data_IF_750981114329
#
_entry.id   IF_750981114329
#
_cell.length_a   1.000
_cell.length_b   1.000
_cell.length_c   1.000
_cell.angle_alpha   90.00
_cell.angle_beta   90.00
_cell.angle_gamma   90.00
#
_symmetry.space_group_name_H-M   'P 1'
#
loop_
_entity.id
_entity.type
_entity.pdbx_description
1 polymer ?
#
# COMPACT_ATOMS: atom_id res chain seq x y z
N UNK A 1 5.94 -22.51 -1.15
CA UNK A 1 5.15 -21.12 -1.56
C UNK A 1 5.03 -20.34 -0.67
N UNK A 2 5.71 -18.69 -0.48
CA UNK A 2 4.88 -18.05 0.26
C UNK A 2 3.77 -16.94 -0.29
N UNK A 3 2.61 -17.24 0.70
CA UNK A 3 1.66 -16.41 0.29
C UNK A 3 1.48 -15.00 0.41
N UNK A 4 1.26 -14.36 -0.88
CA UNK A 4 0.86 -12.81 -0.73
C UNK A 4 -0.50 -12.69 -0.51
N UNK A 5 -0.47 -11.29 -0.45
CA UNK A 5 -1.72 -11.30 0.87
C UNK A 5 -2.68 -10.74 -0.72
N UNK A 6 -4.29 -11.31 -0.29
CA UNK A 6 -5.25 -11.32 -1.40
C UNK A 6 -5.75 -9.77 -1.94
N UNK A 7 -5.66 -8.93 -0.96
CA UNK A 7 -5.66 -7.46 -1.47
C UNK A 7 -4.79 -6.67 -2.37
N UNK A 8 -3.53 -7.93 -2.86
CA UNK A 8 -2.63 -7.01 -3.74
C UNK A 8 -3.86 -8.04 -5.29
N UNK A 9 -4.82 -6.98 -5.76
CA UNK A 9 -5.27 -7.04 -7.36
C UNK A 9 -4.83 -6.52 -8.41
N UNK A 10 -4.84 -6.85 -9.79
CA UNK A 10 -4.62 -6.55 -11.22
C UNK A 10 -5.45 -5.06 -10.95
N UNK A 11 -6.65 -5.50 -11.01
CA UNK A 11 -7.64 -3.97 -10.77
C UNK A 11 -8.54 -4.08 -9.57
N UNK A 12 -8.51 -2.88 -8.91
CA UNK A 12 -9.23 -2.90 -6.91
C UNK A 12 -11.03 -3.26 -6.91
N UNK A 13 -11.23 -3.34 -6.30
CA UNK A 13 -12.93 -3.57 -6.66
C UNK A 13 -13.62 -1.94 -6.73
N UNK A 14 -14.62 -2.38 -6.64
CA UNK A 14 -15.37 -1.01 -6.81
C UNK A 14 -15.57 0.20 -5.87
N UNK A 15 -15.35 -0.38 -4.45
CA UNK A 15 -15.60 0.25 -3.55
C UNK A 15 -13.65 -0.02 -2.65
N UNK A 16 -12.99 0.85 -2.37
CA UNK A 16 -12.05 0.97 -2.01
C UNK A 16 -11.53 1.97 -0.54
N UNK A 17 -11.22 1.26 0.23
CA UNK A 17 -10.62 2.46 1.17
C UNK A 17 -9.50 2.06 2.14
N UNK A 18 -8.70 3.05 2.12
CA UNK A 18 -7.15 3.23 2.53
C UNK A 18 -6.99 4.36 3.56
N UNK A 19 -6.55 3.37 4.52
CA UNK A 19 -6.50 4.07 6.43
C UNK A 19 -4.81 4.03 6.64
N UNK A 20 -4.56 4.91 6.68
CA UNK A 20 -3.14 5.27 6.89
C UNK A 20 -3.52 5.87 8.73
N UNK A 21 -2.12 5.03 9.22
CA UNK A 21 -2.20 5.12 10.80
C UNK A 21 -0.35 5.60 10.89
N UNK A 22 -0.66 6.42 12.07
CA UNK A 22 0.66 6.85 13.12
C UNK A 22 0.43 6.25 14.40
N UNK A 23 1.48 5.25 14.41
CA UNK A 23 1.06 4.43 16.34
C UNK A 23 2.15 5.06 16.89
N UNK A 24 0.96 5.35 17.70
CA UNK A 24 1.44 6.33 19.47
C UNK A 24 2.19 5.45 19.96
N UNK A 25 2.97 5.84 20.24
CA UNK A 25 4.08 5.05 21.60
C UNK A 25 4.56 3.56 20.77
N UNK A 26 5.20 3.73 19.74
CA UNK A 26 5.63 2.30 19.31
C UNK A 26 6.12 1.36 19.98
N UNK A 27 6.78 1.33 20.93
CA UNK A 27 7.46 0.44 22.02
C UNK A 27 5.93 0.06 22.51
N UNK A 28 5.22 0.67 23.14
CA UNK A 28 3.97 0.23 24.41
C UNK A 28 2.93 -0.27 23.23
N UNK A 29 2.64 0.63 22.39
CA UNK A 29 1.47 -0.61 21.28
C UNK A 29 2.24 -1.41 20.44
N UNK A 30 3.42 -1.74 20.33
CA UNK A 30 3.55 -2.91 18.93
C UNK A 30 2.68 -4.31 19.02
N UNK A 31 3.24 -5.17 20.61
CA UNK A 31 2.37 -6.28 19.94
C UNK A 31 0.70 -6.01 20.08
N UNK A 32 0.28 -5.15 20.68
CA UNK A 32 -1.70 -5.31 19.96
C UNK A 32 -1.82 -4.58 18.73
N UNK A 33 -0.69 -4.15 18.05
CA UNK A 33 -1.21 -3.96 16.58
C UNK A 33 -0.43 -5.24 15.69
N UNK A 34 0.31 -5.20 16.12
CA UNK A 34 0.86 -6.87 15.22
C UNK A 34 0.17 -7.55 15.30
N UNK A 35 -0.75 -7.98 16.56
CA UNK A 35 -1.73 -8.95 16.89
C UNK A 35 -3.59 -8.47 15.96
N UNK A 36 -3.24 -7.24 16.26
CA UNK A 36 -4.78 -6.61 15.31
C UNK A 36 -4.47 -6.33 13.85
N UNK A 37 -3.57 -6.33 13.60
CA UNK A 37 -2.97 -6.30 12.13
C UNK A 37 -2.82 -7.74 11.22
N UNK A 38 -2.59 -8.89 12.20
CA UNK A 38 -3.19 -10.18 11.39
C UNK A 38 -3.79 -10.65 11.49
N UNK A 39 -5.33 -10.23 12.56
CA UNK A 39 -6.35 -10.43 12.75
C UNK A 39 -7.46 -10.21 11.26
N UNK A 40 -7.50 -8.89 10.78
CA UNK A 40 -7.88 -8.24 9.79
C UNK A 40 -7.83 -9.23 8.62
N UNK A 41 -7.31 -9.94 7.77
CA UNK A 41 -7.56 -10.39 6.59
C UNK A 41 -8.59 -11.31 7.09
N UNK A 42 -8.40 -11.85 8.38
CA UNK A 42 -9.25 -13.19 9.24
C UNK A 42 -10.86 -12.56 8.74
N UNK A 43 -11.09 -11.46 9.67
CA UNK A 43 -12.45 -10.67 9.68
C UNK A 43 -12.69 -10.96 8.36
N UNK A 44 -11.69 -10.37 7.31
CA UNK A 44 -12.12 -10.37 6.01
C UNK A 44 -13.32 -11.55 5.66
N UNK A 45 -12.45 -12.96 5.53
CA UNK A 45 -12.44 -13.67 4.56
C UNK A 45 -13.70 -15.05 5.80
N UNK A 46 -13.89 -14.01 6.91
CA UNK A 46 -15.21 -14.47 7.89
C UNK A 46 -16.70 -14.06 7.16
N UNK A 47 -16.45 -12.57 6.96
CA UNK A 47 -17.59 -11.89 5.70
C UNK A 47 -17.72 -12.05 4.80
N UNK A 48 -16.47 -12.61 4.07
CA UNK A 48 -16.72 -13.23 2.45
C UNK A 48 -17.75 -14.73 2.29
N UNK A 49 -17.24 -15.26 3.79
CA UNK A 49 -17.29 -16.85 3.87
C UNK A 49 -18.84 -16.55 4.39
N UNK A 50 -19.79 -15.85 4.80
CA UNK A 50 -20.77 -15.60 5.53
C UNK A 50 -21.72 -14.99 3.78
N UNK A 51 -20.71 -13.69 2.99
CA UNK A 51 -21.30 -13.48 2.17
C UNK A 51 -20.23 -13.54 0.22
N UNK A 52 -20.71 -14.22 0.06
CA UNK A 52 -19.18 -14.08 -1.04
C UNK A 52 -19.39 -13.90 -2.05
N UNK A 53 -20.65 -12.66 -2.62
CA UNK A 53 -20.92 -12.07 -3.33
C UNK A 53 -19.78 -10.63 -2.95
N UNK A 54 -19.60 -10.33 -1.59
CA UNK A 54 -18.80 -9.12 -1.70
C UNK A 54 -17.75 -9.00 -1.78
N UNK A 55 -16.86 -10.10 -1.97
CA UNK A 55 -15.36 -10.12 -2.74
C UNK A 55 -13.95 -9.20 -1.90
N UNK A 56 -14.69 -9.22 -0.16
CA UNK A 56 -13.88 -8.52 0.39
C UNK A 56 -12.25 -8.94 0.63
N UNK A 57 -11.66 -7.68 0.11
CA UNK A 57 -10.15 -8.32 0.01
C UNK A 57 -8.71 -7.45 1.21
N UNK A 58 -8.14 -7.74 1.70
CA UNK A 58 -7.21 -6.41 2.49
C UNK A 58 -6.12 -6.47 2.11
N UNK A 59 -5.39 -5.67 2.56
CA UNK A 59 -4.11 -5.18 2.32
C UNK A 59 -3.18 -4.59 3.33
N UNK A 60 -2.40 -5.39 4.08
CA UNK A 60 -1.61 -4.28 5.52
C UNK A 60 -0.32 -4.27 5.29
N UNK A 61 0.22 -2.89 5.31
CA UNK A 61 1.16 -2.60 4.90
C UNK A 61 1.92 -2.08 6.54
N UNK A 62 3.45 -1.78 6.50
CA UNK A 62 3.85 -1.57 7.56
C UNK A 62 5.44 -0.64 7.33
N UNK A 63 5.45 0.88 8.01
CA UNK A 63 6.23 2.05 7.81
C UNK A 63 7.52 1.44 8.68
N UNK A 64 8.75 1.71 7.97
CA UNK A 64 10.21 1.45 8.51
C UNK A 64 10.36 1.30 10.11
N UNK A 65 10.25 2.14 10.49
CA UNK A 65 9.93 2.15 11.61
C UNK A 65 8.86 1.55 12.50
N UNK A 66 7.88 1.41 12.43
CA UNK A 66 7.32 0.28 12.87
C UNK A 66 7.90 -0.84 13.19
N UNK A 67 8.09 -1.42 11.63
CA UNK A 67 8.54 -2.52 11.26
C UNK A 67 10.09 -3.33 12.12
N UNK A 68 10.72 -2.51 12.26
CA UNK A 68 12.16 -2.50 12.79
C UNK A 68 11.81 -2.81 14.43
N UNK A 69 11.08 -2.30 14.89
CA UNK A 69 11.00 -3.04 15.96
C UNK A 69 9.94 -4.22 16.11
N UNK A 70 9.09 -3.94 15.37
CA UNK A 70 8.33 -5.53 15.27
C UNK A 70 8.92 -6.74 15.14
N UNK A 71 9.78 -6.34 14.02
CA UNK A 71 10.93 -7.35 13.47
C UNK A 71 12.52 -8.12 13.88
N UNK A 72 12.86 -7.04 15.19
CA UNK A 72 13.66 -7.27 15.52
C UNK A 72 14.54 -5.98 15.01
N UNK A 73 14.82 -5.32 14.24
CA UNK A 73 15.36 -5.12 13.11
C UNK A 73 16.03 -5.66 11.58
N UNK A 74 15.39 -6.97 11.61
CA UNK A 74 15.12 -8.12 10.40
C UNK A 74 14.06 -6.48 9.46
N UNK A 75 15.11 -6.93 8.37
CA UNK A 75 14.35 -5.77 7.37
C UNK A 75 14.52 -6.53 5.86
N UNK A 76 13.98 -6.40 4.94
CA UNK A 76 13.50 -6.52 3.36
C UNK A 76 14.88 -5.92 2.99
N UNK A 77 15.94 -5.65 2.16
CA UNK A 77 17.25 -5.25 1.49
C UNK A 77 16.61 -3.44 1.32
N UNK A 78 15.64 -3.49 0.72
CA UNK A 78 15.13 -2.26 -0.09
C UNK A 78 14.33 -1.33 1.23
N UNK A 79 13.78 -1.82 2.17
CA UNK A 79 12.76 -1.24 3.36
C UNK A 79 14.22 0.10 3.60
N UNK A 80 12.95 1.17 3.00
CA UNK A 80 13.42 2.77 3.80
C UNK A 80 11.98 3.53 4.03
N UNK A 81 12.55 4.59 4.54
CA UNK A 81 11.02 5.51 4.51
C UNK A 81 11.21 6.27 3.21
N UNK A 82 10.01 7.05 2.47
CA UNK A 82 10.01 7.85 1.86
C UNK A 82 10.49 9.26 2.14
N UNK A 83 11.22 9.38 1.37
CA UNK A 83 11.76 11.21 1.35
C UNK A 83 11.48 11.98 0.62
N UNK A 84 11.37 13.05 0.62
CA UNK A 84 10.62 14.22 0.05
C UNK A 84 11.18 14.23 -1.19
N UNK A 85 10.74 13.74 -2.74
CA UNK A 85 11.29 14.00 -4.07
C UNK A 85 11.82 15.61 -4.50
N UNK A 86 12.64 15.95 -4.82
CA UNK A 86 11.98 17.48 -5.26
C UNK A 86 12.91 17.25 -6.81
N UNK A 87 12.24 17.46 -8.01
CA UNK A 87 12.63 17.46 -9.37
C UNK A 87 12.52 18.64 -9.75
N UNK A 88 12.93 18.65 -11.45
CA UNK A 88 12.96 19.88 -11.99
C UNK A 88 11.93 20.95 -11.55
N UNK A 89 12.43 21.85 -11.81
CA UNK A 89 11.46 23.17 -12.00
C UNK A 89 10.71 23.53 -10.55
N UNK A 90 10.79 23.00 -9.52
CA UNK A 90 10.56 23.38 -8.20
C UNK A 90 8.99 22.51 -7.77
N UNK A 91 9.11 21.13 -8.67
CA UNK A 91 8.56 20.36 -8.59
C UNK A 91 8.22 19.27 -7.32
N UNK A 92 7.80 19.28 -5.96
CA UNK A 92 7.89 18.55 -4.92
C UNK A 92 6.65 17.00 -4.87
N UNK A 93 7.22 16.28 -4.68
CA UNK A 93 6.25 14.89 -3.92
C UNK A 93 6.37 14.93 -2.31
N UNK A 94 5.74 15.30 -1.41
CA UNK A 94 5.95 15.70 0.17
C UNK A 94 6.16 14.30 0.53
N UNK A 95 6.83 14.22 1.54
CA UNK A 95 6.72 12.92 2.47
C UNK A 95 6.16 13.13 3.70
N UNK A 96 5.35 12.04 3.93
CA UNK A 96 4.48 12.16 4.98
C UNK A 96 4.87 10.86 6.13
N UNK A 97 4.03 10.96 7.48
CA UNK A 97 4.44 9.79 8.35
C UNK A 97 3.24 8.80 8.20
N UNK A 98 3.73 7.56 8.36
CA UNK A 98 2.58 6.38 8.82
C UNK A 98 3.26 5.11 8.73
N UNK A 99 2.45 4.47 9.44
CA UNK A 99 2.89 3.52 10.41
C UNK A 99 2.54 1.97 9.95
N UNK A 100 1.30 2.26 9.77
CA UNK A 100 0.52 1.06 9.51
C UNK A 100 -0.54 1.41 7.96
N UNK A 101 -0.29 0.41 6.99
CA UNK A 101 -1.51 0.77 6.18
C UNK A 101 -2.85 -0.10 5.98
N UNK A 102 -3.50 0.17 5.77
CA UNK A 102 -4.82 -0.84 5.69
C UNK A 102 -5.64 -0.09 4.29
N UNK A 103 -5.57 -1.60 3.69
CA UNK A 103 -6.29 -0.92 2.15
C UNK A 103 -7.38 -2.16 2.12
N UNK A 104 -8.64 -1.87 2.02
CA UNK A 104 -9.64 -2.73 1.91
C UNK A 104 -10.50 -2.69 0.73
N UNK A 105 -10.97 -3.44 -0.34
CA UNK A 105 -11.53 -3.23 -1.19
C UNK A 105 -12.62 -4.23 -1.74
N UNK A 106 -13.71 -3.91 -1.75
CA UNK A 106 -14.95 -4.83 -2.16
C UNK A 106 -15.92 -4.19 -3.32
N UNK A 107 -16.05 -5.14 -4.05
CA UNK A 107 -17.42 -4.87 -4.95
C UNK A 107 -18.66 -3.92 -3.89
N UNK A 108 -19.00 -4.39 -2.32
CA UNK A 108 -19.66 -3.93 -1.59
C UNK A 108 -19.64 -2.57 -0.67
N UNK A 109 -20.12 -1.55 -0.94
CA UNK A 109 -20.01 -0.45 -0.19
C UNK A 109 -20.27 -0.62 1.41
N UNK A 110 -21.25 -1.36 1.80
CA UNK A 110 -21.63 -1.35 3.54
C UNK A 110 -20.60 -2.42 3.87
N UNK A 111 -19.69 -3.41 3.16
CA UNK A 111 -18.90 -4.61 3.54
C UNK A 111 -17.35 -4.09 4.17
N UNK A 112 -17.37 -3.03 3.15
CA UNK A 112 -15.87 -2.36 3.11
C UNK A 112 -15.66 -1.38 4.42
N UNK A 113 -17.01 -0.53 4.23
CA UNK A 113 -17.11 0.63 5.39
C UNK A 113 -17.05 -0.11 7.07
N UNK A 114 -18.01 -1.00 6.81
CA UNK A 114 -18.03 -2.01 8.31
C UNK A 114 -16.71 -2.41 8.99
N UNK A 115 -15.62 -2.88 7.94
CA UNK A 115 -15.09 -3.81 8.28
C UNK A 115 -13.59 -2.36 8.63
N UNK A 116 -13.67 -1.40 8.15
CA UNK A 116 -12.95 0.07 8.01
C UNK A 116 -13.04 0.24 9.44
N UNK A 117 -14.40 0.70 10.01
CA UNK A 117 -14.75 1.15 10.85
C UNK A 117 -14.78 0.03 12.00
N UNK A 118 -14.81 -1.35 12.10
CA UNK A 118 -14.04 -2.12 13.05
C UNK A 118 -12.14 -2.11 12.70
N UNK A 119 -11.96 -1.80 12.29
CA UNK A 119 -10.42 -1.76 12.58
C UNK A 119 -9.95 0.02 13.06
N UNK A 120 -10.90 0.70 13.15
CA UNK A 120 -10.42 1.95 13.71
C UNK A 120 -11.02 1.79 15.07
N UNK A 121 -12.14 1.49 15.61
CA UNK A 121 -12.40 0.69 16.69
C UNK A 121 -11.54 0.08 17.47
N UNK A 122 -10.84 -1.00 16.80
CA UNK A 122 -9.55 -1.99 17.77
C UNK A 122 -8.65 -0.92 17.86
N UNK A 123 -7.94 -0.06 16.71
CA UNK A 123 -7.06 0.34 17.08
C UNK A 123 -7.27 1.39 17.87
N UNK A 124 -8.32 2.11 18.64
CA UNK A 124 -8.60 3.42 19.07
C UNK A 124 -7.92 3.35 20.29
N UNK A 125 -7.19 4.86 20.41
CA UNK A 125 -6.14 4.97 21.56
C UNK A 125 -4.43 4.46 21.50
N UNK A 126 -4.48 3.44 20.18
CA UNK A 126 -3.05 2.88 20.06
C UNK A 126 -2.85 3.59 18.95
N UNK A 127 -3.46 4.55 17.57
CA UNK A 127 -2.56 5.37 16.98
C UNK A 127 -3.77 6.43 16.50
N UNK A 128 -3.21 7.35 15.84
CA UNK A 128 -3.78 8.57 15.34
C UNK A 128 -3.58 8.18 13.56
N UNK A 129 -5.28 8.50 13.26
CA UNK A 129 -5.42 8.25 11.80
C UNK A 129 -4.38 9.65 11.24
N UNK A 130 -3.71 9.31 10.05
CA UNK A 130 -2.84 10.22 9.19
C UNK A 130 -3.51 10.92 7.72
N UNK A 131 -3.74 9.35 7.35
CA UNK A 131 -4.97 10.07 5.70
C UNK A 131 -6.16 8.91 5.77
N UNK A 132 -7.27 8.93 4.82
CA UNK A 132 -8.01 8.47 4.73
C UNK A 132 -8.71 8.22 3.82
N UNK A 133 -9.14 7.77 3.01
CA UNK A 133 -8.92 7.90 1.51
C UNK A 133 -10.66 6.97 0.90
N UNK A 134 -11.62 7.46 0.51
CA UNK A 134 -13.02 6.37 0.09
C UNK A 134 -12.87 6.43 -1.40
N UNK A 135 -12.89 5.51 -2.39
CA UNK A 135 -12.34 5.60 -3.28
C UNK A 135 -13.82 4.54 -3.75
N UNK A 136 -14.31 4.69 -4.71
CA UNK A 136 -15.42 4.20 -5.97
C UNK A 136 -14.60 4.62 -7.17
N UNK A 137 -14.56 2.98 -7.88
CA UNK A 137 -14.17 2.50 -9.38
C UNK A 137 -15.28 2.84 -9.86
N UNK A 138 -15.49 3.42 -11.55
CA UNK A 138 -16.15 3.15 -12.25
C UNK A 138 -16.93 2.21 -12.85
N UNK A 139 -16.36 1.21 -12.94
CA UNK A 139 -16.38 -0.22 -13.07
C UNK A 139 -16.57 -1.17 -11.84
N UNK A 140 -17.05 -2.13 -11.45
CA UNK A 140 -17.23 -3.49 -11.34
C UNK A 140 -16.03 -4.17 -11.50
N UNK A 141 -15.04 -4.66 -10.47
CA UNK A 141 -13.59 -5.41 -10.82
C UNK A 141 -14.71 -6.65 -10.68
N UNK A 142 -14.95 -7.48 -12.11
CA UNK A 142 -14.71 -8.85 -12.23
C UNK A 142 -13.74 -9.77 -12.39
N UNK A 143 -13.27 -10.12 -10.97
CA UNK A 143 -11.97 -10.23 -10.39
C UNK A 143 -11.63 -11.70 -10.46
N UNK A 144 -11.91 -12.19 -11.86
CA UNK A 144 -11.18 -13.57 -11.93
C UNK A 144 -9.73 -13.30 -11.74
N UNK A 145 -9.25 -14.62 -11.54
CA UNK A 145 -7.69 -14.48 -10.92
C UNK A 145 -6.66 -14.00 -12.00
N UNK A 146 -6.92 -12.30 -12.31
CA UNK A 146 -5.98 -12.40 -13.20
C UNK A 146 -4.38 -12.36 -12.61
N UNK A 147 -3.57 -12.89 -13.29
CA UNK A 147 -2.18 -13.46 -12.95
C UNK A 147 -1.45 -12.06 -12.51
N UNK A 148 -0.92 -12.40 -11.50
CA UNK A 148 -0.10 -11.04 -10.55
C UNK A 148 1.19 -11.01 -11.55
N UNK A 149 2.38 -9.95 -12.28
CA UNK A 149 3.73 -10.56 -12.59
C UNK A 149 4.72 -11.32 -11.13
N UNK A 150 5.28 -12.07 -11.20
CA UNK A 150 6.12 -12.55 -10.09
C UNK A 150 7.31 -11.78 -9.30
N UNK A 151 7.33 -10.74 -10.80
CA UNK A 151 8.50 -9.29 -10.12
C UNK A 151 7.39 -8.42 -9.56
N UNK A 152 6.84 -8.19 -9.07
CA UNK A 152 5.86 -7.18 -8.19
C UNK A 152 6.47 -7.97 -6.69
N UNK A 153 6.85 -9.03 -6.38
CA UNK A 153 6.89 -9.84 -5.21
C UNK A 153 8.62 -10.19 -4.81
N UNK A 154 8.98 -10.22 -3.54
CA UNK A 154 10.37 -10.15 -3.26
C UNK A 154 10.49 -11.76 -3.46
N UNK A 155 11.58 -12.28 -3.85
CA UNK A 155 11.96 -13.70 -4.59
C UNK A 155 12.72 -14.51 -3.44
N UNK A 156 12.96 -15.57 -3.70
CA UNK A 156 13.73 -16.57 -2.99
C UNK A 156 15.01 -16.10 -2.46
N UNK A 157 15.80 -14.76 -2.96
CA UNK A 157 16.93 -14.13 -2.97
C UNK A 157 17.01 -13.87 -1.45
N UNK A 158 16.09 -13.66 -0.49
CA UNK A 158 15.82 -12.99 0.57
C UNK A 158 14.47 -13.79 1.36
N UNK A 159 15.14 -15.34 1.61
CA UNK A 159 13.98 -15.90 2.32
C UNK A 159 13.21 -15.95 3.15
N UNK A 160 13.51 -14.88 4.05
CA UNK A 160 12.69 -14.60 5.25
C UNK A 160 11.05 -13.40 4.92
N UNK A 161 11.83 -12.67 3.50
CA UNK A 161 10.75 -12.29 3.62
C UNK A 161 10.27 -12.05 1.56
N UNK A 162 10.44 -13.47 1.47
CA UNK A 162 9.77 -14.17 -0.14
C UNK A 162 7.87 -14.14 -0.23
N UNK A 163 7.60 -13.25 -1.16
CA UNK A 163 6.06 -13.36 -1.48
C UNK A 163 6.04 -12.02 -0.80
N UNK A 164 6.34 -11.30 -0.40
CA UNK A 164 6.04 -9.96 0.36
C UNK A 164 6.62 -8.94 -1.04
N UNK A 165 5.78 -7.72 -0.42
CA UNK A 165 6.25 -6.42 -1.68
C UNK A 165 6.31 -4.64 -0.58
N UNK A 166 6.90 -4.12 -1.41
CA UNK A 166 6.23 -2.91 -1.09
C UNK A 166 4.52 -1.63 -1.98
N UNK A 167 4.12 -1.20 -0.59
CA UNK A 167 3.31 -0.18 -0.83
C UNK A 167 3.77 1.38 -0.94
N UNK A 168 3.45 1.81 -2.46
CA UNK A 168 3.83 3.43 -2.11
C UNK A 168 2.69 3.78 -1.96
N UNK A 169 1.85 5.25 -1.49
CA UNK A 169 1.09 5.84 -1.47
C UNK A 169 1.17 7.11 -1.98
N UNK A 170 0.38 7.63 -2.32
CA UNK A 170 0.43 9.04 -2.78
C UNK A 170 -1.03 9.67 -2.97
N UNK A 171 -1.69 10.94 -1.77
CA UNK A 171 -2.40 11.56 -2.56
C UNK A 171 -2.40 12.73 -3.26
N UNK A 172 -3.55 12.88 -4.21
CA UNK A 172 -3.13 14.26 -4.77
C UNK A 172 -4.46 14.90 -4.70
N UNK A 173 -4.36 15.97 -4.91
CA UNK A 173 -5.69 16.91 -4.37
C UNK A 173 -6.01 17.44 -6.19
N UNK A 174 -7.18 17.84 -6.69
CA UNK A 174 -7.47 18.71 -7.28
C UNK A 174 -7.52 19.84 -7.60
N UNK A 175 -6.88 20.43 -7.74
CA UNK A 175 -7.33 22.10 -8.30
C UNK A 175 -8.15 22.27 -9.66
N UNK A 176 -7.92 21.69 -10.50
CA UNK A 176 -8.06 21.61 -11.71
C UNK A 176 -8.54 19.89 -12.17
N UNK A 177 -9.08 19.44 -12.82
CA UNK A 177 -8.96 18.41 -13.76
C UNK A 177 -8.03 17.05 -13.72
N UNK A 178 -7.70 16.37 -13.33
CA UNK A 178 -6.35 15.85 -13.84
C UNK A 178 -5.93 14.05 -13.41
N UNK A 179 -5.34 13.75 -14.55
CA UNK A 179 -5.50 12.34 -14.30
C UNK A 179 -3.92 11.41 -13.65
N UNK A 180 -3.20 12.20 -12.43
CA UNK A 180 -2.28 11.50 -11.90
C UNK A 180 -1.66 9.80 -12.12
N UNK A 181 -2.72 9.24 -12.37
CA UNK A 181 -2.83 7.59 -12.32
C UNK A 181 -2.24 7.21 -13.51
N UNK A 182 -2.99 8.15 -14.45
CA UNK A 182 -2.34 7.78 -15.69
C UNK A 182 -0.90 8.21 -16.08
N UNK A 183 -0.29 9.36 -15.68
CA UNK A 183 0.82 10.06 -15.95
C UNK A 183 1.91 9.27 -14.88
N UNK A 184 1.36 8.06 -13.85
CA UNK A 184 2.06 7.28 -13.77
C UNK A 184 2.53 6.27 -14.26
N UNK A 185 1.58 5.33 -14.62
CA UNK A 185 1.27 4.57 -15.24
C UNK A 185 2.36 4.76 -17.07
N UNK A 186 2.00 6.11 -17.39
CA UNK A 186 2.63 6.09 -18.45
C UNK A 186 4.16 6.55 -18.47
N UNK A 187 4.75 6.76 -17.15
CA UNK A 187 5.97 6.91 -16.70
C UNK A 187 6.89 5.63 -16.86
N UNK A 188 5.73 4.67 -16.23
CA UNK A 188 6.19 3.31 -16.04
C UNK A 188 6.64 2.42 -17.16
N UNK A 189 5.87 2.53 -18.23
CA UNK A 189 5.50 2.18 -19.18
C UNK A 189 6.87 2.61 -19.93
N UNK A 190 6.92 3.92 -20.00
CA UNK A 190 8.03 4.17 -20.76
C UNK A 190 9.72 4.31 -20.10
N UNK A 191 9.58 3.54 -19.02
CA UNK A 191 10.90 3.19 -17.82
C UNK A 191 11.21 1.70 -17.99
N UNK A 192 9.93 0.92 -18.86
CA UNK A 192 10.05 -0.47 -19.49
C UNK A 192 9.90 -1.40 -17.94
N UNK A 193 9.29 -0.83 -17.03
CA UNK A 193 8.89 -1.54 -16.15
C UNK A 193 7.17 -1.82 -15.87
N UNK A 194 7.13 -2.03 -17.03
CA UNK A 194 5.54 -2.57 -16.47
C UNK A 194 5.24 -3.85 -15.89
N UNK A 195 6.39 -4.49 -15.69
CA UNK A 195 5.89 -5.65 -14.81
C UNK A 195 6.28 -5.92 -13.73
N UNK A 196 7.25 -4.54 -13.08
CA UNK A 196 7.63 -4.64 -11.97
C UNK A 196 6.87 -3.70 -10.71
N UNK A 197 6.21 -3.06 -11.66
CA UNK A 197 4.44 -2.21 -10.92
C UNK A 197 3.68 -2.39 -10.95
N UNK A 198 2.80 -2.48 -9.98
CA UNK A 198 1.04 -2.83 -10.15
C UNK A 198 0.32 -0.88 -9.59
N UNK A 199 -0.01 -0.17 -10.29
CA UNK A 199 -0.49 1.25 -10.11
C UNK A 199 -1.63 1.43 -10.17
N UNK A 200 -1.98 1.70 -9.14
CA UNK A 200 -3.89 2.15 -8.87
C UNK A 200 -4.27 3.44 -8.99
N UNK A 201 -4.92 4.37 -9.95
CA UNK A 201 -5.12 5.18 -9.59
C UNK A 201 -6.86 5.48 -8.89
N UNK A 202 -6.89 5.54 -7.54
CA UNK A 202 -8.26 5.77 -7.13
C UNK A 202 -8.95 6.91 -6.59
N UNK A 203 -9.35 6.90 -7.50
CA UNK A 203 -10.16 8.88 -7.47
C UNK A 203 -11.42 8.28 -6.19
N UNK A 204 -10.96 9.41 -5.46
CA UNK A 204 -12.12 10.39 -3.92
C UNK A 204 -12.85 11.71 -4.65
N UNK A 205 -13.67 11.39 -3.57
CA UNK A 205 -14.87 12.81 -3.37
C UNK A 205 -14.96 12.72 -1.69
N UNK A 206 -14.37 13.97 -1.37
CA UNK A 206 -14.96 14.09 0.16
C UNK A 206 -15.80 15.60 -0.19
N UNK A 207 -16.47 15.51 1.19
CA UNK A 207 -17.21 17.30 1.27
C UNK A 207 -16.32 18.42 0.39
N UNK A 208 -15.41 18.67 0.99
CA UNK A 208 -14.68 19.89 0.84
C UNK A 208 -13.34 19.61 -0.32
N UNK A 209 -12.82 17.86 -0.82
CA UNK A 209 -12.04 17.63 -1.18
C UNK A 209 -12.03 16.83 -2.02
N UNK A 210 -11.43 17.05 -3.85
CA UNK A 210 -11.93 15.65 -4.49
C UNK A 210 -10.30 15.28 -4.59
N UNK A 211 -10.00 14.47 -5.59
CA UNK A 211 -8.39 13.84 -5.75
C UNK A 211 -8.39 12.54 -6.26
N UNK A 212 -7.23 11.96 -6.51
CA UNK A 212 -7.24 10.81 -6.30
C UNK A 212 -5.54 10.37 -5.63
N UNK A 213 -6.03 8.96 -4.99
CA UNK A 213 -4.66 8.60 -4.19
C UNK A 213 -4.29 7.11 -5.17
N UNK A 214 -2.79 7.47 -5.44
CA UNK A 214 -2.15 6.08 -6.27
C UNK A 214 -1.30 5.31 -4.72
N UNK A 215 -2.18 3.94 -5.31
CA UNK A 215 -1.40 3.14 -4.80
C UNK A 215 -0.35 2.61 -5.60
N UNK A 216 0.98 2.57 -5.06
CA UNK A 216 1.84 1.35 -6.04
C UNK A 216 2.45 0.49 -5.69
N UNK A 217 2.14 -0.69 -6.26
CA UNK A 217 2.68 -2.14 -5.62
C UNK A 217 3.73 -2.05 -6.04
N UNK A 218 5.37 -2.73 -5.91
CA UNK A 218 6.47 -2.80 -6.25
C UNK A 218 7.10 -3.77 -5.21
N UNK A 219 8.34 -4.77 -6.32
CA UNK A 219 9.32 -5.45 -5.38
C UNK A 219 10.54 -4.55 -5.02
N UNK A 220 10.51 -3.51 -5.53
CA UNK A 220 11.78 -2.48 -4.76
C UNK A 220 11.76 -1.13 -5.32
N UNK A 221 11.86 -0.55 -4.05
CA UNK A 221 11.13 0.87 -4.15
C UNK A 221 12.30 1.96 -4.63
N UNK A 222 13.59 1.63 -5.31
CA UNK A 222 14.47 2.17 -5.38
C UNK A 222 14.29 2.48 -7.01
N UNK A 223 13.03 1.67 -8.00
CA UNK A 223 12.42 2.19 -8.79
C UNK A 223 11.87 3.42 -9.07
N UNK A 224 11.46 3.56 -7.98
CA UNK A 224 10.58 4.93 -7.72
C UNK A 224 10.90 6.75 -7.90
N UNK A 225 12.32 6.61 -7.74
CA UNK A 225 12.98 7.57 -8.14
C UNK A 225 13.05 8.05 -10.15
N UNK A 226 13.41 7.32 -10.75
CA UNK A 226 13.17 6.91 -11.81
C UNK A 226 12.13 7.02 -12.88
N UNK A 227 11.28 6.66 -11.92
CA UNK A 227 9.67 6.88 -12.50
C UNK A 227 9.13 8.12 -11.95
N UNK A 228 9.61 8.50 -11.14
CA UNK A 228 9.12 10.13 -10.56
C UNK A 228 9.87 11.35 -11.76
N UNK A 229 11.17 10.75 -11.88
CA UNK A 229 11.59 11.71 -13.09
C UNK A 229 11.34 11.49 -14.30
N UNK A 230 10.81 10.29 -14.25
CA UNK A 230 10.01 10.11 -16.09
C UNK A 230 8.46 10.76 -15.97
N UNK A 231 8.29 11.01 -14.56
CA UNK A 231 6.70 11.61 -15.10
C UNK A 231 6.94 12.77 -14.97
N UNK A 232 8.35 13.46 -14.45
CA UNK A 232 8.32 14.90 -14.73
C UNK A 232 8.40 15.51 -16.17
N UNK A 233 9.57 14.48 -16.67
CA UNK A 233 9.92 14.86 -18.08
C UNK A 233 8.77 14.90 -19.06
N UNK A 234 7.37 14.25 -18.79
CA UNK A 234 6.57 14.14 -19.41
C UNK A 234 5.87 15.68 -19.83
N UNK A 235 6.12 16.71 -20.79
CA UNK A 235 5.42 17.75 -20.47
C UNK A 235 4.08 17.65 -21.36
N UNK A 236 3.38 18.23 -20.60
CA UNK A 236 2.22 18.06 -21.52
C UNK A 236 1.89 19.29 -22.65
N UNK A 237 0.77 19.14 -23.56
CA UNK A 237 0.79 20.00 -24.53
C UNK A 237 1.43 21.58 -24.33
N UNK A 238 1.20 22.30 -23.37
CA UNK A 238 1.51 23.17 -22.67
C UNK A 238 2.85 23.51 -22.57
N UNK A 239 3.86 23.95 -22.69
CA UNK A 239 5.16 24.12 -22.22
C UNK A 239 5.09 25.20 -20.48
N UNK A 240 3.70 26.23 -20.48
CA UNK A 240 3.64 26.73 -19.20
C UNK A 240 3.05 25.78 -18.16
N UNK A 241 2.75 24.91 -17.92
CA UNK A 241 1.62 24.45 -17.12
C UNK A 241 1.83 23.27 -16.97
N UNK A 242 2.50 22.10 -16.34
CA UNK A 242 2.70 20.86 -15.34
C UNK A 242 1.07 20.41 -15.07
N UNK A 243 1.12 19.39 -15.04
CA UNK A 243 -0.19 18.65 -14.72
C UNK A 243 0.14 18.43 -12.82
N UNK A 244 1.08 18.37 -12.59
CA UNK A 244 1.37 18.32 -10.99
C UNK A 244 0.70 19.83 -10.44
N UNK A 245 0.62 20.89 -11.32
CA UNK A 245 0.27 22.51 -10.53
C UNK A 245 -1.53 22.20 -10.87
N UNK A 246 -2.07 21.33 -11.76
CA UNK A 246 -3.54 20.88 -11.53
C UNK A 246 -4.02 19.95 -10.14
N UNK A 247 -3.09 18.84 -9.81
CA UNK A 247 -3.09 18.25 -8.61
C UNK A 247 -2.51 18.41 -8.09
N UNK A 248 -1.62 19.34 -6.73
CA UNK A 248 -0.71 18.68 -6.41
C UNK A 248 -0.68 17.56 -5.25
N UNK A 249 0.75 17.01 -5.14
CA UNK A 249 0.78 15.87 -4.53
C UNK A 249 0.81 16.14 -3.00
N UNK A 250 -0.06 15.84 -2.12
CA UNK A 250 -0.82 15.85 -0.21
C UNK A 250 0.22 15.42 0.41
N UNK A 251 0.40 13.99 0.15
CA UNK A 251 0.91 12.93 0.80
C UNK A 251 2.06 12.03 0.36
N UNK A 252 3.07 11.43 1.05
CA UNK A 252 3.76 10.23 0.31
C UNK A 252 4.25 9.58 1.10
N UNK A 253 3.95 7.77 1.24
CA UNK A 253 4.15 7.24 2.70
C UNK A 253 4.59 5.74 1.10
N UNK A 254 5.98 5.32 2.30
CA UNK A 254 6.11 3.80 1.80
C UNK A 254 5.66 3.08 2.86
N UNK A 255 5.65 1.79 2.70
CA UNK A 255 4.78 0.66 3.55
C UNK A 255 5.64 -1.07 2.86
N UNK A 256 6.25 -1.49 3.80
CA UNK A 256 6.72 -3.05 3.38
C UNK A 256 5.47 -3.79 3.68
N UNK A 257 4.93 -4.64 2.73
CA UNK A 257 3.19 -5.37 2.60
C UNK A 257 4.35 -6.70 2.86
N UNK A 258 4.01 -7.74 3.87
CA UNK A 258 4.62 -8.96 4.37
C UNK A 258 4.17 -9.32 3.63
N UNK A 259 3.91 -11.14 3.09
CA UNK A 259 3.63 -11.88 2.45
C UNK A 259 2.48 -12.73 3.97
N UNK A 260 1.72 -13.21 3.62
CA UNK A 260 0.77 -13.50 4.80
C UNK A 260 1.63 -14.55 6.02
N UNK A 261 1.98 -15.67 5.49
CA UNK A 261 3.46 -16.41 6.41
C UNK A 261 3.94 -15.61 7.51
N UNK A 262 4.80 -14.34 7.02
CA UNK A 262 5.20 -13.36 7.75
C UNK A 262 4.69 -12.63 8.36
N UNK A 263 3.52 -12.09 8.01
CA UNK A 263 2.17 -11.33 8.79
C UNK A 263 1.95 -12.29 9.71
N UNK A 264 1.83 -13.46 9.81
CA UNK A 264 0.77 -14.35 11.25
C UNK A 264 2.12 -14.32 12.08
N UNK A 265 3.19 -14.26 11.40
CA UNK A 265 4.69 -14.10 12.75
C UNK A 265 4.93 -13.00 13.22
N UNK A 266 3.93 -11.98 13.19
CA UNK A 266 3.82 -11.08 14.46
C UNK A 266 3.30 -11.13 15.34
N UNK A 267 2.34 -12.39 15.18
CA UNK A 267 1.73 -12.47 16.43
C UNK A 267 2.30 -13.25 17.63
N UNK A 268 3.11 -13.53 17.41
CA UNK A 268 4.24 -14.15 18.57
C UNK A 268 5.53 -13.71 18.81
N UNK A 269 5.23 -12.09 18.59
CA UNK A 269 6.53 -11.15 19.00
C UNK A 269 7.77 -11.26 18.17
N UNK A 270 7.39 -12.14 17.04
CA UNK A 270 8.76 -11.94 16.22
C UNK A 270 10.03 -13.10 17.03
N UNK A 271 9.08 -13.61 17.78
CA UNK A 271 10.45 -14.88 18.78
C UNK A 271 10.33 -16.24 18.12
N UNK A 272 9.45 -16.67 16.99
CA UNK A 272 9.27 -18.16 16.72
C UNK A 272 9.77 -17.99 15.04
N UNK A 273 10.09 -17.14 14.17
CA UNK A 273 10.35 -18.14 13.23
C UNK A 273 11.87 -18.24 12.85
N UNK A 274 12.55 -17.66 13.33
CA UNK A 274 14.26 -18.42 13.19
C UNK A 274 14.05 -19.68 13.26
N UNK A 275 13.17 -21.25 13.47
CA UNK A 275 12.89 -21.85 13.61
C UNK A 275 12.40 -22.31 12.57
N UNK A 276 11.90 -21.97 11.59
CA UNK A 276 11.22 -22.36 9.82
C UNK A 276 11.90 -21.31 9.02
N UNK A 277 13.16 -20.53 9.31
CA UNK A 277 13.70 -20.05 7.99
C UNK A 277 14.76 -21.48 7.75
N UNK A 278 14.08 -21.11 6.12
CA UNK A 278 14.65 -22.17 5.11
C UNK A 278 16.59 -22.65 4.72
N UNK A 279 17.34 -21.30 5.70
CA UNK A 279 18.17 -21.41 6.04
C UNK A 279 18.87 -22.07 7.11
N UNK A 280 18.39 -22.33 8.11
CA UNK A 280 18.58 -23.59 8.91
C UNK A 280 18.31 -24.71 8.62
N UNK A 281 18.14 -25.32 7.69
CA UNK A 281 17.72 -27.38 7.47
C UNK A 281 18.93 -27.55 7.44
N UNK A 282 19.76 -26.30 6.55
CA UNK A 282 21.32 -27.02 6.13
C UNK A 282 22.49 -26.21 7.11
N UNK A 283 22.59 -26.31 8.07
CA UNK A 283 23.96 -26.16 9.07
C UNK A 283 24.08 -27.38 9.64
#
# INVERSE_FOLDING_TARGET
MARFQLGITRVPHQHTVIQIYQVLDVAMNIMSIGQYSVMIPGLASDQVRQNPDTQLVTTIGFGRMFWLFAWHGMQPRHMQDFEEWQGEEGHILPATEGDLAVVLSSNRKDCVMDLAGQVERQLQGMVVKVDEVHSVAATECDAGAAELPEELFIDSAEPDFTGGCFLFTQRYRFERPATPGIHFQKAVQLSGRQNEMLVHGLPYAGEQEQGEMLTVYMRDPSVLESVFQRMMMDSPADPARHWLQDCPAVSGTLFFVPSLDVLTGLRMGGIRMNRFSATQQFK
#
